data_IF_626707099980
#
_entry.id   IF_626707099980
#
_cell.length_a   1.000
_cell.length_b   1.000
_cell.length_c   1.000
_cell.angle_alpha   90.00
_cell.angle_beta   90.00
_cell.angle_gamma   90.00
#
_symmetry.space_group_name_H-M   'P 1'
#
loop_
_entity.id
_entity.type
_entity.pdbx_description
1 polymer ?
#
# COMPACT_ATOMS: atom_id res chain seq x y z
N UNK A 1 -33.36 15.78 12.90
CA UNK A 1 -31.76 16.19 12.91
C UNK A 1 -31.25 14.47 13.64
N UNK A 2 -30.38 14.28 13.39
CA UNK A 2 -30.11 13.15 13.76
C UNK A 2 -28.04 12.90 13.73
N UNK A 3 -27.19 12.04 14.96
CA UNK A 3 -26.21 12.02 15.42
C UNK A 3 -25.11 10.82 14.61
N UNK A 4 -23.99 11.61 14.28
CA UNK A 4 -23.26 10.41 13.54
C UNK A 4 -22.04 10.03 14.12
N UNK A 5 -22.09 8.76 14.30
CA UNK A 5 -21.35 7.61 15.54
C UNK A 5 -20.30 6.72 14.56
N UNK A 6 -18.80 7.02 14.92
CA UNK A 6 -18.00 6.52 14.19
C UNK A 6 -16.86 6.03 14.63
N UNK A 7 -16.60 4.39 14.81
CA UNK A 7 -15.83 3.52 15.53
C UNK A 7 -14.36 2.96 14.72
N UNK A 8 -13.60 3.23 15.53
CA UNK A 8 -12.07 3.05 14.56
C UNK A 8 -11.80 2.18 15.40
N UNK A 9 -11.28 1.30 15.04
CA UNK A 9 -10.82 -0.01 16.17
C UNK A 9 -9.27 -0.29 15.62
N UNK A 10 -7.94 -0.44 16.25
CA UNK A 10 -6.86 -0.33 16.06
C UNK A 10 -7.01 -1.61 15.09
N UNK A 11 -5.91 -1.49 14.40
CA UNK A 11 -5.14 -2.61 13.57
C UNK A 11 -4.06 -3.52 13.99
N UNK A 12 -3.22 -4.44 13.36
CA UNK A 12 -2.30 -5.43 13.68
C UNK A 12 -1.15 -4.08 13.87
N UNK A 13 0.30 -4.77 14.84
CA UNK A 13 1.64 -3.85 13.76
C UNK A 13 2.33 -4.90 13.23
N UNK A 14 3.11 -4.09 12.19
CA UNK A 14 3.94 -4.68 10.75
C UNK A 14 5.19 -5.33 11.56
N UNK A 15 6.06 -6.18 10.73
CA UNK A 15 6.83 -6.76 10.87
C UNK A 15 8.04 -6.53 9.94
N UNK A 16 9.28 -6.51 10.15
CA UNK A 16 10.24 -6.09 8.95
C UNK A 16 10.26 -5.01 8.20
N UNK A 17 11.48 -4.77 7.25
CA UNK A 17 11.45 -4.00 6.61
C UNK A 17 10.41 -3.59 5.48
N UNK A 18 9.41 -2.60 5.23
CA UNK A 18 8.69 -2.70 3.72
C UNK A 18 8.91 -2.51 2.68
N UNK A 19 10.14 -2.11 2.76
CA UNK A 19 10.87 -2.19 0.85
C UNK A 19 11.08 -3.20 0.48
N UNK A 20 11.05 -4.61 1.14
CA UNK A 20 11.70 -5.57 1.20
C UNK A 20 9.85 -6.11 0.82
N UNK A 21 9.06 -6.18 1.27
CA UNK A 21 7.82 -6.90 0.89
C UNK A 21 7.57 -6.94 -0.60
N UNK A 22 7.27 -7.84 -1.10
CA UNK A 22 7.30 -8.16 -2.46
C UNK A 22 6.28 -7.70 -2.82
N UNK A 23 6.19 -6.87 -4.36
CA UNK A 23 5.30 -5.87 -4.94
C UNK A 23 4.29 -6.57 -5.02
N UNK A 24 3.81 -7.87 -5.18
CA UNK A 24 2.60 -8.42 -5.91
C UNK A 24 1.93 -8.47 -4.50
N UNK A 25 2.47 -8.82 -3.37
CA UNK A 25 1.52 -9.08 -1.93
C UNK A 25 1.50 -7.71 -1.70
N UNK A 26 1.78 -6.72 -1.91
CA UNK A 26 1.22 -5.20 -1.93
C UNK A 26 -0.13 -4.91 -2.36
N UNK A 27 0.24 -5.56 -4.06
CA UNK A 27 -0.90 -4.99 -4.81
C UNK A 27 -2.19 -5.83 -4.69
N UNK A 28 -1.95 -7.14 -3.90
CA UNK A 28 -3.09 -7.94 -3.75
C UNK A 28 -3.82 -6.89 -2.15
N UNK A 29 -2.69 -6.21 -1.56
CA UNK A 29 -3.59 -5.71 -0.22
C UNK A 29 -4.39 -4.77 -0.97
N UNK A 30 -3.81 -4.23 -1.76
CA UNK A 30 -4.73 -2.84 -2.43
C UNK A 30 -5.81 -3.51 -3.14
N UNK A 31 -6.01 -4.36 -3.86
CA UNK A 31 -6.56 -5.03 -4.86
C UNK A 31 -8.09 -5.30 -3.44
N UNK A 32 -7.23 -5.96 -2.23
CA UNK A 32 -8.27 -6.45 -1.27
C UNK A 32 -8.72 -4.74 -0.53
N UNK A 33 -8.60 -3.91 -0.81
CA UNK A 33 -8.70 -2.35 -0.51
C UNK A 33 -8.19 -2.50 1.63
N UNK A 34 -7.04 -3.11 1.49
CA UNK A 34 -6.80 -3.21 2.68
C UNK A 34 -5.43 -2.09 3.09
N UNK A 35 -5.42 -1.49 1.84
CA UNK A 35 -3.89 -0.67 1.28
C UNK A 35 -4.38 0.16 0.43
N UNK A 36 -4.62 1.57 0.71
CA UNK A 36 -3.87 3.05 -0.18
C UNK A 36 -3.16 2.50 -1.54
N UNK A 37 -3.71 3.17 -2.91
CA UNK A 37 -2.36 2.95 -3.94
C UNK A 37 -1.37 4.72 -3.20
N UNK A 38 -1.48 4.95 -2.27
CA UNK A 38 -0.90 6.21 -1.65
C UNK A 38 0.18 5.38 -0.48
N UNK A 39 -0.72 4.16 0.16
CA UNK A 39 0.17 4.54 1.21
C UNK A 39 1.33 2.99 0.57
N UNK A 40 0.76 2.09 -0.47
CA UNK A 40 1.90 1.38 -1.28
C UNK A 40 3.23 1.96 -2.00
N UNK A 41 2.59 2.90 -2.31
CA UNK A 41 3.97 4.25 -2.86
C UNK A 41 4.83 4.42 -1.64
N UNK A 42 4.34 4.98 -0.54
CA UNK A 42 4.79 5.66 0.22
C UNK A 42 5.42 5.01 1.71
N UNK A 43 4.94 3.56 1.89
CA UNK A 43 5.26 2.49 3.15
C UNK A 43 6.05 1.66 2.24
N UNK A 44 5.66 1.22 1.32
CA UNK A 44 6.29 -0.17 0.29
C UNK A 44 7.05 0.42 -0.83
N UNK A 45 7.43 1.64 -1.45
CA UNK A 45 7.79 1.76 -2.28
C UNK A 45 7.80 1.25 -3.59
N UNK A 46 6.25 0.67 -3.72
CA UNK A 46 5.37 0.09 -4.79
C UNK A 46 4.99 1.19 -5.50
N UNK A 47 4.76 1.07 -6.57
CA UNK A 47 4.52 2.22 -7.74
C UNK A 47 3.59 1.47 -8.74
N UNK A 48 1.96 1.29 -8.45
CA UNK A 48 1.19 0.68 -9.76
C UNK A 48 0.42 1.67 -10.56
N UNK A 49 -0.43 1.02 -11.00
CA UNK A 49 -1.43 2.15 -12.52
C UNK A 49 -2.13 2.70 -11.72
N UNK A 50 -2.88 3.42 -11.33
CA UNK A 50 -4.02 3.46 -10.93
C UNK A 50 -5.64 3.13 -11.09
N UNK A 51 -5.88 3.08 -11.91
CA UNK A 51 -6.60 1.61 -12.87
C UNK A 51 -6.70 0.48 -12.95
N UNK A 52 -5.41 -0.13 -13.56
CA UNK A 52 -5.39 -1.34 -13.82
C UNK A 52 -4.88 -1.94 -12.37
N UNK A 53 -4.06 -1.38 -11.66
CA UNK A 53 -3.32 -1.87 -10.61
C UNK A 53 -2.08 -2.87 -10.71
N UNK A 54 -1.91 -2.50 -12.15
CA UNK A 54 -0.76 -3.33 -12.67
C UNK A 54 0.55 -2.56 -11.82
N UNK A 55 1.91 -3.16 -11.43
CA UNK A 55 2.95 -3.06 -10.70
C UNK A 55 3.86 -2.33 -11.89
N UNK A 56 4.07 -1.10 -11.19
CA UNK A 56 5.41 -0.75 -12.49
C UNK A 56 6.88 -1.35 -11.93
N UNK A 57 7.34 -1.78 -12.36
CA UNK A 57 8.43 -2.79 -11.46
C UNK A 57 9.18 -1.70 -11.88
N UNK A 58 9.93 -1.08 -12.40
CA UNK A 58 11.04 -0.17 -13.22
C UNK A 58 10.91 0.80 -11.90
N UNK A 59 9.64 1.73 -12.06
CA UNK A 59 9.41 2.70 -11.23
C UNK A 59 9.30 2.54 -9.81
N UNK A 60 9.24 1.51 -9.73
CA UNK A 60 9.06 0.59 -7.55
C UNK A 60 10.59 0.34 -7.78
N UNK A 61 11.60 0.36 -8.39
CA UNK A 61 13.01 -0.29 -8.48
C UNK A 61 13.56 1.17 -8.04
N UNK A 62 13.42 2.09 -9.09
CA UNK A 62 13.94 2.80 -8.59
C UNK A 62 13.50 3.74 -7.40
N UNK A 63 12.35 3.81 -7.29
CA UNK A 63 11.60 4.57 -5.68
C UNK A 63 13.14 3.93 -4.79
N UNK A 64 12.57 2.28 -4.76
CA UNK A 64 13.44 2.04 -3.91
C UNK A 64 14.85 1.79 -3.66
N UNK A 65 15.57 2.32 -4.37
CA UNK A 65 16.79 2.35 -4.85
C UNK A 65 16.97 3.90 -4.51
N UNK A 66 16.25 4.61 -3.77
CA UNK A 66 16.16 6.10 -3.35
C UNK A 66 15.99 6.56 -2.20
N UNK A 67 15.57 5.74 -1.34
CA UNK A 67 14.71 5.23 0.29
C UNK A 67 15.81 4.94 1.37
#
# INVERSE_FOLDING_TARGET
>A
EGDIFLVKTPGGGGYGNPLERSPELVRCDVMAELLSLEAAREEYGVIMDSTSLEINEEATQRLRSRK
#
